data_IF_276744320758
#
_entry.id   IF_276744320758
#
_cell.length_a   1.000
_cell.length_b   1.000
_cell.length_c   1.000
_cell.angle_alpha   90.00
_cell.angle_beta   90.00
_cell.angle_gamma   90.00
#
_symmetry.space_group_name_H-M   'P 1'
#
loop_
_entity.id
_entity.type
_entity.pdbx_description
1 polymer ?
#
# COMPACT_ATOMS: atom_id res chain seq x y z
N UNK A 1 -5.81 15.00 7.54
CA UNK A 1 -5.48 13.78 7.09
C UNK A 1 -3.53 14.47 6.55
N UNK A 2 -3.16 13.45 7.23
CA UNK A 2 -1.58 13.29 6.90
C UNK A 2 -1.02 13.64 5.84
N UNK A 3 -0.12 14.14 5.02
CA UNK A 3 0.22 14.24 3.78
C UNK A 3 0.88 13.20 3.40
N UNK A 4 1.59 12.13 3.66
CA UNK A 4 1.76 10.78 3.86
C UNK A 4 0.44 9.81 4.04
N UNK A 5 -0.70 9.74 4.27
CA UNK A 5 -1.61 9.22 3.68
C UNK A 5 -1.86 9.14 2.72
N UNK A 6 -2.24 10.36 2.35
CA UNK A 6 -2.56 11.06 0.96
C UNK A 6 -2.01 10.94 -0.30
N UNK A 7 -0.56 10.78 -0.21
CA UNK A 7 0.40 10.30 -1.08
C UNK A 7 0.28 8.43 -1.38
N UNK A 8 -0.03 7.89 -0.50
CA UNK A 8 0.10 6.13 -0.35
C UNK A 8 -1.37 6.31 -1.06
N UNK A 9 -2.31 6.85 -0.63
CA UNK A 9 -3.73 6.36 -1.78
C UNK A 9 -3.43 6.72 -3.11
N UNK A 10 -3.14 8.16 -3.70
CA UNK A 10 -2.69 8.36 -5.04
C UNK A 10 -1.93 7.41 -5.80
N UNK A 11 -1.16 6.77 -4.88
CA UNK A 11 0.21 5.40 -5.44
C UNK A 11 -0.82 4.26 -5.42
N UNK A 12 -1.37 3.74 -4.71
CA UNK A 12 -2.40 2.65 -4.90
C UNK A 12 -3.02 2.78 -5.96
N UNK A 13 -3.69 4.12 -6.28
CA UNK A 13 -4.53 4.13 -7.52
C UNK A 13 -3.41 4.06 -8.96
N UNK A 14 -2.84 4.85 -8.79
CA UNK A 14 -1.62 4.67 -9.77
C UNK A 14 -0.69 3.01 -10.09
N UNK A 15 -0.69 2.43 -9.16
CA UNK A 15 0.02 1.62 -9.47
C UNK A 15 -1.02 0.51 -10.13
N UNK A 16 -2.50 0.55 -9.43
CA UNK A 16 -3.44 -0.32 -9.69
C UNK A 16 -4.01 0.10 -10.95
N UNK A 17 -3.67 1.76 -11.43
CA UNK A 17 -4.43 1.64 -13.03
C UNK A 17 -3.33 1.07 -13.58
N UNK A 18 -1.73 1.29 -13.50
CA UNK A 18 -0.79 0.21 -14.30
C UNK A 18 -0.99 -1.37 -14.26
N UNK A 19 -1.49 -1.72 -13.25
CA UNK A 19 -1.68 -3.24 -13.46
C UNK A 19 -2.46 -3.49 -14.45
N UNK A 20 -3.82 -2.78 -13.78
CA UNK A 20 -5.35 -3.30 -14.71
C UNK A 20 -5.08 -2.26 -16.76
N UNK A 21 -4.50 -1.41 -16.88
CA UNK A 21 -3.66 -1.70 -18.19
C UNK A 21 -2.51 -2.41 -18.69
N UNK A 22 -2.00 -3.55 -18.33
CA UNK A 22 -1.17 -5.08 -18.29
C UNK A 22 -2.16 -5.36 -19.75
N UNK A 23 -1.47 -6.08 -20.48
CA UNK A 23 -1.90 -7.03 -21.43
C UNK A 23 -2.09 -8.48 -21.16
N UNK A 24 -3.66 -9.12 -21.34
CA UNK A 24 -3.72 -9.96 -20.48
C UNK A 24 -2.68 -10.89 -20.88
N UNK A 25 -2.42 -12.18 -19.89
CA UNK A 25 -2.17 -13.73 -20.65
C UNK A 25 -3.06 -14.25 -21.67
N UNK A 26 -2.42 -14.88 -22.41
CA UNK A 26 -3.83 -15.53 -23.32
C UNK A 26 -3.19 -17.03 -23.51
N UNK A 27 -3.71 -17.59 -23.33
CA UNK A 27 -3.41 -19.56 -23.10
C UNK A 27 -3.51 -19.42 -25.02
N UNK A 28 -2.28 -20.04 -25.84
CA UNK A 28 -2.77 -20.11 -26.90
C UNK A 28 -1.83 -19.13 -27.85
N UNK A 29 -1.48 -18.06 -27.24
CA UNK A 29 -0.63 -17.12 -27.70
C UNK A 29 0.79 -16.96 -26.74
N UNK A 30 1.82 -17.97 -28.16
CA UNK A 30 3.30 -17.79 -27.83
C UNK A 30 3.90 -16.36 -27.20
N UNK A 31 3.46 -15.69 -27.38
CA UNK A 31 4.29 -14.27 -27.36
C UNK A 31 3.48 -13.50 -25.91
N UNK A 32 2.43 -13.98 -25.39
CA UNK A 32 1.40 -13.05 -24.51
C UNK A 32 1.90 -13.08 -23.11
N UNK A 33 2.73 -13.92 -22.65
CA UNK A 33 3.52 -14.11 -21.36
C UNK A 33 4.65 -12.75 -21.14
N UNK A 34 5.43 -13.29 -22.82
CA UNK A 34 6.89 -11.88 -22.57
C UNK A 34 5.97 -10.93 -22.64
N UNK A 35 4.96 -10.28 -23.97
CA UNK A 35 4.62 -8.91 -23.89
C UNK A 35 3.98 -8.29 -22.21
N UNK A 36 3.07 -9.34 -21.30
CA UNK A 36 3.06 -9.13 -20.25
C UNK A 36 4.40 -8.63 -19.37
N UNK A 37 5.34 -9.67 -19.38
CA UNK A 37 6.22 -9.54 -18.43
C UNK A 37 6.77 -8.04 -19.15
N UNK A 38 6.70 -7.75 -20.35
CA UNK A 38 7.58 -6.33 -20.69
C UNK A 38 6.59 -5.30 -20.52
N UNK A 39 5.51 -5.32 -20.13
CA UNK A 39 4.70 -3.96 -19.96
C UNK A 39 4.96 -4.14 -18.42
N UNK A 40 4.63 -5.13 -17.74
CA UNK A 40 4.92 -4.86 -16.37
C UNK A 40 6.42 -4.11 -16.03
N UNK A 41 7.02 -4.53 -16.40
CA UNK A 41 8.64 -4.35 -16.11
C UNK A 41 8.82 -3.16 -16.97
N UNK A 42 8.18 -2.21 -17.99
CA UNK A 42 7.83 -0.84 -18.34
C UNK A 42 7.11 -0.15 -17.20
N UNK A 43 5.79 -0.65 -16.74
CA UNK A 43 5.26 0.28 -15.50
C UNK A 43 6.05 0.41 -14.50
N UNK A 44 6.94 -0.34 -13.98
CA UNK A 44 7.76 -0.24 -12.99
C UNK A 44 8.78 0.51 -13.08
N UNK A 45 9.63 1.22 -14.59
CA UNK A 45 10.54 1.77 -14.87
C UNK A 45 9.54 3.10 -14.84
N UNK A 46 8.59 3.05 -15.24
CA UNK A 46 7.97 4.21 -15.02
C UNK A 46 7.33 5.18 -13.78
N UNK A 47 7.20 4.21 -13.39
CA UNK A 47 7.15 4.33 -11.26
C UNK A 47 8.71 4.56 -11.04
N UNK A 48 9.43 4.15 -11.23
CA UNK A 48 10.69 4.66 -10.77
C UNK A 48 11.52 6.08 -10.96
N UNK A 49 10.88 6.41 -12.58
CA UNK A 49 11.17 7.70 -13.13
C UNK A 49 10.25 8.81 -12.11
N UNK A 50 8.81 8.34 -12.65
CA UNK A 50 8.25 9.68 -12.11
C UNK A 50 7.95 9.63 -10.40
N UNK A 51 7.99 8.39 -9.90
CA UNK A 51 7.42 8.01 -8.11
C UNK A 51 8.87 8.11 -7.17
N UNK A 52 10.09 7.49 -8.01
CA UNK A 52 10.97 7.30 -7.11
C UNK A 52 11.34 5.87 -6.95
N UNK A 53 10.15 5.02 -7.46
CA UNK A 53 10.21 3.51 -6.88
C UNK A 53 11.90 2.87 -7.60
N UNK A 54 12.13 2.00 -6.59
CA UNK A 54 13.48 1.07 -6.93
C UNK A 54 12.87 -0.05 -7.12
N UNK A 55 12.99 -1.08 -8.02
CA UNK A 55 12.67 -1.69 -8.55
C UNK A 55 13.92 -2.86 -8.57
N UNK A 56 13.97 -4.13 -8.26
CA UNK A 56 14.41 -5.00 -9.37
C UNK A 56 14.55 -6.55 -9.50
N UNK A 57 14.55 -7.05 -10.78
CA UNK A 57 14.28 -8.21 -10.93
C UNK A 57 15.45 -9.36 -11.43
N UNK A 58 15.44 -10.26 -10.49
CA UNK A 58 16.55 -11.55 -10.85
C UNK A 58 15.83 -12.88 -11.19
N UNK A 59 16.75 -13.79 -11.08
CA UNK A 59 16.22 -15.01 -11.32
C UNK A 59 15.51 -15.99 -10.22
N UNK A 60 15.75 -14.95 -8.92
CA UNK A 60 14.65 -15.62 -7.87
C UNK A 60 13.52 -14.74 -7.56
N UNK A 61 13.11 -13.99 -8.41
CA UNK A 61 12.08 -12.77 -8.30
C UNK A 61 12.40 -11.20 -8.57
N UNK A 62 10.93 -10.64 -8.10
CA UNK A 62 11.04 -9.33 -8.60
C UNK A 62 10.86 -9.00 -6.73
N UNK A 63 11.47 -7.92 -6.96
CA UNK A 63 11.36 -7.10 -5.54
C UNK A 63 10.94 -5.44 -5.82
N UNK A 64 9.96 -4.89 -5.58
CA UNK A 64 9.13 -3.48 -5.49
C UNK A 64 9.81 -2.92 -4.59
N UNK A 65 10.33 -1.53 -4.18
CA UNK A 65 10.35 -0.59 -2.84
C UNK A 65 9.60 0.28 -3.66
N UNK A 66 8.63 1.49 -2.91
CA UNK A 66 8.20 2.50 -2.98
C UNK A 66 7.34 2.99 -1.78
N UNK A 67 7.14 4.60 -1.65
CA UNK A 67 6.50 4.90 -0.45
C UNK A 67 7.23 4.41 0.80
N UNK A 68 8.32 3.51 0.72
CA UNK A 68 8.39 2.86 2.09
C UNK A 68 7.87 1.92 2.31
N UNK A 69 6.77 1.30 1.15
CA UNK A 69 6.24 -0.24 1.07
C UNK A 69 7.21 -0.82 0.13
N UNK A 70 7.83 -2.00 0.73
CA UNK A 70 8.45 -3.00 -0.05
C UNK A 70 7.67 -4.32 -0.06
N UNK A 71 7.92 -5.05 -1.21
CA UNK A 71 7.11 -6.15 -1.53
C UNK A 71 7.86 -6.91 -2.54
N UNK A 72 7.65 -8.13 -2.80
CA UNK A 72 7.93 -9.00 -4.31
C UNK A 72 7.31 -10.05 -4.38
N UNK A 73 7.90 -10.79 -5.49
CA UNK A 73 6.67 -12.21 -5.92
C UNK A 73 8.13 -13.06 -6.73
N UNK A 74 7.87 -14.13 -6.47
CA UNK A 74 8.73 -15.47 -7.72
C UNK A 74 8.34 -15.04 -8.77
N UNK A 75 6.93 -14.88 -8.92
CA UNK A 75 6.05 -15.21 -9.78
C UNK A 75 5.95 -13.88 -10.99
N UNK A 76 7.07 -12.80 -10.97
CA UNK A 76 7.58 -11.48 -11.41
C UNK A 76 6.87 -10.18 -11.20
N UNK A 77 7.12 -9.60 -12.11
CA UNK A 77 6.63 -8.26 -11.63
C UNK A 77 5.31 -7.56 -11.66
N UNK A 78 4.57 -7.95 -12.06
CA UNK A 78 3.30 -7.52 -12.01
C UNK A 78 2.62 -8.29 -10.68
N UNK A 79 2.60 -9.79 -10.71
CA UNK A 79 2.18 -9.90 -9.03
C UNK A 79 3.26 -9.43 -7.60
N UNK A 80 4.32 -8.87 -8.12
CA UNK A 80 5.27 -8.27 -6.83
C UNK A 80 4.46 -6.59 -6.60
N UNK A 81 4.03 -5.65 -7.81
CA UNK A 81 3.01 -4.86 -7.76
C UNK A 81 1.58 -5.25 -7.07
N UNK A 82 1.02 -6.53 -7.53
CA UNK A 82 0.23 -6.66 -6.77
C UNK A 82 0.26 -6.95 -5.02
N UNK A 83 1.27 -7.57 -4.70
CA UNK A 83 1.68 -8.03 -3.63
C UNK A 83 1.93 -6.44 -2.84
N UNK A 84 2.45 -5.23 -3.37
CA UNK A 84 2.77 -3.59 -3.15
C UNK A 84 1.60 -3.13 -3.06
N UNK A 85 0.36 -3.17 -3.65
CA UNK A 85 -0.77 -2.91 -3.44
C UNK A 85 -1.57 -3.74 -1.93
N UNK A 86 -1.77 -4.37 -1.58
CA UNK A 86 -2.06 -5.02 -0.68
C UNK A 86 -1.23 -4.55 0.79
N UNK A 87 0.27 -4.71 0.39
CA UNK A 87 0.78 -3.83 1.67
C UNK A 87 0.45 -2.72 1.66
N UNK A 88 0.36 -1.42 0.34
CA UNK A 88 0.11 -0.64 0.87
C UNK A 88 -0.91 -0.18 1.69
N UNK A 89 -2.23 -1.02 1.14
CA UNK A 89 -4.02 -0.78 1.88
C UNK A 89 -3.74 -1.39 2.99
N UNK A 90 -2.77 -2.33 3.39
CA UNK A 90 -2.58 -2.56 4.94
C UNK A 90 -1.93 -1.15 5.82
N UNK A 91 -1.67 -1.05 5.07
CA UNK A 91 -0.22 0.31 5.79
C UNK A 91 -1.44 1.09 5.66
N UNK A 92 -2.21 1.61 4.98
CA UNK A 92 -3.66 3.01 5.25
C UNK A 92 -3.90 2.64 6.06
N UNK A 93 -4.76 1.17 6.57
CA UNK A 93 -5.62 0.85 6.83
C UNK A 93 -5.06 1.29 8.60
N UNK A 94 -3.94 0.64 8.51
CA UNK A 94 -3.12 1.21 10.36
C UNK A 94 -2.91 2.69 10.23
N UNK A 95 -2.76 2.98 9.28
CA UNK A 95 -2.32 4.73 9.70
C UNK A 95 -3.31 5.19 9.85
N UNK A 96 -4.59 5.36 9.26
CA UNK A 96 -6.09 5.52 9.71
C UNK A 96 -6.55 5.14 10.91
N UNK A 97 -6.14 3.85 11.22
CA UNK A 97 -6.71 3.61 12.42
C UNK A 97 -6.08 4.30 13.80
N UNK A 98 -4.79 4.16 13.11
CA UNK A 98 -4.04 5.24 14.28
C UNK A 98 -4.05 6.84 14.25
N UNK A 99 -4.46 7.13 13.09
CA UNK A 99 -5.09 8.80 13.48
C UNK A 99 -6.62 8.97 13.77
N UNK A 100 -7.15 7.98 14.28
CA UNK A 100 -8.07 7.76 14.80
C UNK A 100 -8.44 7.13 16.37
N UNK A 101 -7.27 6.59 16.52
CA UNK A 101 -7.06 6.66 17.88
C UNK A 101 -7.02 7.48 19.00
N UNK A 102 -7.63 7.21 19.79
CA UNK A 102 -8.03 8.35 21.12
C UNK A 102 -6.58 8.39 21.92
N UNK A 103 -6.04 9.46 22.39
CA UNK A 103 -4.96 9.51 23.58
C UNK A 103 -5.29 9.89 24.50
N UNK A 104 -5.54 9.27 25.49
CA UNK A 104 -6.14 9.66 26.57
C UNK A 104 -5.17 10.76 27.74
N UNK A 105 -5.21 11.63 28.30
CA UNK A 105 -4.48 12.44 29.14
C UNK A 105 -3.64 11.53 29.58
N UNK A 106 -3.13 10.35 29.89
CA UNK A 106 -2.52 9.54 30.70
C UNK A 106 -1.07 9.24 29.42
N UNK A 107 -1.20 9.50 28.31
CA UNK A 107 0.04 9.08 26.81
C UNK A 107 -0.81 7.85 26.69
N UNK A 108 -1.22 6.69 27.06
CA UNK A 108 -2.29 5.57 26.44
C UNK A 108 -3.32 5.86 25.28
N UNK A 109 -2.48 4.91 24.13
CA UNK A 109 -3.61 5.21 23.09
C UNK A 109 -4.33 4.23 22.76
N UNK A 110 -5.68 3.84 23.08
CA UNK A 110 -6.88 3.06 23.36
C UNK A 110 -7.50 3.59 21.36
N UNK A 111 -8.27 2.27 21.17
CA UNK A 111 -9.24 2.18 20.24
C UNK A 111 -10.85 2.65 20.71
N UNK A 112 -10.80 3.27 21.79
CA UNK A 112 -11.95 4.05 22.69
C UNK A 112 -11.47 4.52 23.49
N UNK A 113 -11.74 4.89 24.76
CA UNK A 113 -11.73 6.25 25.85
C UNK A 113 -11.27 4.96 26.69
N UNK A 114 -10.56 5.28 27.80
CA UNK A 114 -9.77 4.27 29.00
C UNK A 114 -11.22 4.57 29.58
N UNK A 115 -11.08 3.87 30.54
CA UNK A 115 -12.28 3.53 31.83
C UNK A 115 -12.48 4.63 32.54
N UNK A 116 -11.18 5.26 32.91
CA UNK A 116 -10.94 6.84 33.69
C UNK A 116 -11.77 7.79 32.60
N UNK A 117 -11.17 8.03 31.70
CA UNK A 117 -11.40 9.04 30.94
C UNK A 117 -13.19 8.54 30.89
N UNK A 118 -14.01 7.37 30.38
CA UNK A 118 -15.26 7.47 30.07
C UNK A 118 -15.55 7.41 31.79
N UNK A 119 -15.21 7.46 32.65
CA UNK A 119 -15.84 7.69 33.81
C UNK A 119 -15.80 9.12 34.18
N UNK A 120 -14.41 10.00 33.79
CA UNK A 120 -14.75 11.38 34.34
C UNK A 120 -15.66 11.94 33.28
N UNK A 121 -15.48 11.61 31.91
CA UNK A 121 -16.90 12.48 31.22
C UNK A 121 -18.38 11.99 31.38
N UNK A 122 -18.60 11.06 31.87
CA UNK A 122 -19.99 10.84 33.15
C UNK A 122 -20.08 11.35 33.86
N UNK A 123 -19.28 11.80 34.95
CA UNK A 123 -18.90 13.16 36.20
C UNK A 123 -19.22 14.68 35.87
N UNK A 124 -18.92 14.97 34.49
CA UNK A 124 -19.10 16.32 34.28
C UNK A 124 -20.08 16.70 33.87
N UNK A 125 -21.02 15.91 33.23
CA UNK A 125 -22.48 15.46 32.88
C UNK A 125 -23.13 16.00 33.88
N UNK A 126 -23.28 15.91 34.81
CA UNK A 126 -23.90 16.32 36.17
C UNK A 126 -24.20 17.95 36.89
N UNK A 127 -24.97 17.97 37.06
CA UNK A 127 -25.84 19.65 36.98
C UNK A 127 -25.41 19.89 38.76
#
# INVERSE_FOLDING_TARGET
MTPDIDKLHRLVDLVGAKLNALPAIKVGVLDSYQRHRQASETALNELAASEGARWRSQGNGTTLRLAGVVSGSTMGSAMAMQNWLIAANLRITKLEAEARAHVCEHGIRWPWACEECDRAALMEDRP
#
